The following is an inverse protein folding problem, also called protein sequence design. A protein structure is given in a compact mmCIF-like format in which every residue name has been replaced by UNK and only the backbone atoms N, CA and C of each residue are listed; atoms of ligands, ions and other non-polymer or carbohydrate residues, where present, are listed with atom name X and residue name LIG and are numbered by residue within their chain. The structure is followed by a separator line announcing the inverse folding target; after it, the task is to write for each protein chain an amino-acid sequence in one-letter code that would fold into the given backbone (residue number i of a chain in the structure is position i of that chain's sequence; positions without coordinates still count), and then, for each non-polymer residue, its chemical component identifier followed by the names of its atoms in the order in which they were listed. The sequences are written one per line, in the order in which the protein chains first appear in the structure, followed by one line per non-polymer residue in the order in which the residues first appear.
data_IF_412864181054
#
_entry.id   IF_412864181054
#
_cell.length_a   1.000
_cell.length_b   1.000
_cell.length_c   1.000
_cell.angle_alpha   90.00
_cell.angle_beta   90.00
_cell.angle_gamma   90.00
#
_symmetry.space_group_name_H-M   'P 1'
#
loop_
_entity.id
_entity.type
_entity.pdbx_description
1 polymer ?
#
# COMPACT_ATOMS: atom_id res chain seq x y z
N UNK A 1 -2.50 -24.48 11.51
CA UNK A 1 -1.62 -23.98 10.74
C UNK A 1 -1.19 -23.98 9.74
N UNK A 2 -1.25 -22.47 8.88
CA UNK A 2 -1.01 -22.73 7.67
C UNK A 2 0.70 -23.34 7.69
N UNK A 3 0.88 -24.07 6.39
CA UNK A 3 2.40 -24.63 6.30
C UNK A 3 3.14 -24.73 5.13
N UNK A 4 2.63 -23.23 4.86
CA UNK A 4 3.21 -22.73 3.29
C UNK A 4 4.17 -20.88 3.51
N UNK A 5 5.16 -20.54 2.74
CA UNK A 5 5.71 -19.22 2.29
C UNK A 5 4.47 -18.79 1.90
N UNK A 6 3.53 -18.92 1.19
CA UNK A 6 2.64 -18.24 0.76
C UNK A 6 1.81 -17.47 1.56
N UNK A 7 1.64 -16.33 0.59
CA UNK A 7 0.90 -14.78 1.27
C UNK A 7 -0.49 -15.59 0.63
N UNK A 8 -1.32 -15.28 1.34
CA UNK A 8 -2.60 -15.42 0.92
C UNK A 8 -3.48 -14.00 1.66
N UNK A 9 -3.84 -13.57 0.75
CA UNK A 9 -4.89 -11.98 0.86
C UNK A 9 -6.07 -12.79 1.25
N UNK A 10 -7.00 -12.12 2.39
CA UNK A 10 -8.25 -12.80 2.99
C UNK A 10 -9.01 -11.26 3.16
N UNK A 11 -10.06 -11.58 3.81
CA UNK A 11 -11.23 -10.01 3.89
C UNK A 11 -11.21 -9.34 3.06
N UNK A 12 -12.26 -9.70 2.13
CA UNK A 12 -12.59 -9.12 1.44
C UNK A 12 -14.05 -8.22 1.23
N UNK A 13 -14.61 -8.06 2.72
CA UNK A 13 -15.75 -7.47 3.12
C UNK A 13 -15.96 -5.77 3.33
N UNK A 14 -15.21 -5.14 2.54
CA UNK A 14 -15.19 -3.88 1.89
C UNK A 14 -14.85 -3.65 -0.10
N UNK A 15 -14.55 -4.90 -0.30
CA UNK A 15 -14.18 -4.35 -1.66
C UNK A 15 -15.44 -4.36 -2.40
N UNK A 16 -15.51 -3.84 -3.96
CA UNK A 16 -16.22 -2.97 -4.53
C UNK A 16 -15.92 -3.71 -6.06
N UNK A 17 -16.72 -4.21 -6.58
CA UNK A 17 -16.51 -4.19 -8.38
C UNK A 17 -16.53 -3.29 -8.87
N UNK A 18 -16.05 -2.31 -9.60
CA UNK A 18 -16.29 -1.12 -10.27
C UNK A 18 -15.63 -1.27 -11.78
N UNK A 19 -16.57 -0.57 -12.65
CA UNK A 19 -15.90 -0.07 -13.89
C UNK A 19 -14.81 0.81 -13.84
N UNK A 20 -13.57 0.10 -14.42
CA UNK A 20 -12.23 1.26 -14.61
C UNK A 20 -12.53 2.51 -14.69
N UNK A 21 -11.70 3.53 -13.95
CA UNK A 21 -11.69 5.23 -13.73
C UNK A 21 -12.72 5.67 -13.75
N UNK A 22 -14.00 4.48 -12.32
CA UNK A 22 -14.97 5.04 -11.70
C UNK A 22 -14.49 5.74 -10.85
N UNK A 23 -14.92 6.39 -9.48
CA UNK A 23 -14.82 6.70 -8.27
C UNK A 23 -15.71 6.33 -6.94
N UNK A 24 -15.10 5.80 -6.59
CA UNK A 24 -16.28 5.61 -5.08
C UNK A 24 -16.66 6.90 -4.04
N UNK A 25 -17.55 7.00 -3.31
CA UNK A 25 -17.42 7.40 -2.07
C UNK A 25 -17.76 6.89 -0.64
N UNK A 26 -16.70 5.38 -0.85
CA UNK A 26 -16.78 4.50 0.29
C UNK A 26 -15.59 5.04 1.27
N UNK A 27 -16.06 5.53 2.30
CA UNK A 27 -14.67 6.16 3.22
C UNK A 27 -14.46 4.87 3.87
N UNK A 28 -14.09 3.42 4.40
CA UNK A 28 -14.07 3.39 5.22
C UNK A 28 -12.41 2.40 5.26
N UNK A 29 -12.35 1.53 6.15
CA UNK A 29 -10.43 0.52 5.96
C UNK A 29 -9.90 0.92 7.81
N UNK A 30 -8.58 0.76 8.11
CA UNK A 30 -8.27 0.72 9.07
C UNK A 30 -7.20 2.42 9.30
N UNK A 31 -7.62 2.73 10.07
CA UNK A 31 -7.01 4.31 9.94
C UNK A 31 -5.50 4.54 9.29
N UNK A 32 -4.68 3.72 9.98
CA UNK A 32 -3.03 3.63 9.66
C UNK A 32 -3.11 3.42 7.93
N UNK A 33 -3.89 2.80 7.57
CA UNK A 33 -3.38 1.92 5.86
C UNK A 33 -4.95 2.79 4.92
N UNK A 34 -5.71 4.15 5.66
CA UNK A 34 -6.10 5.11 4.66
C UNK A 34 -5.59 6.03 4.28
N UNK A 35 -6.02 6.62 3.25
CA UNK A 35 -5.42 7.06 1.73
C UNK A 35 -5.57 8.23 2.36
N UNK A 36 -5.01 9.87 2.13
CA UNK A 36 -5.01 11.07 2.20
C UNK A 36 -6.83 11.53 1.67
N UNK A 37 -6.92 10.99 0.64
CA UNK A 37 -8.58 10.97 -0.39
C UNK A 37 -9.03 10.04 0.95
N UNK A 38 -9.15 8.88 1.05
CA UNK A 38 -10.64 8.56 1.85
C UNK A 38 -10.28 9.57 3.44
N UNK A 39 -9.59 9.77 4.08
CA UNK A 39 -9.76 10.93 5.25
C UNK A 39 -10.07 12.10 4.87
N UNK A 40 -10.20 12.87 3.83
CA UNK A 40 -10.91 13.85 3.27
C UNK A 40 -12.23 13.81 2.74
N UNK A 41 -12.50 12.69 2.88
CA UNK A 41 -13.96 12.22 2.52
C UNK A 41 -13.85 12.51 0.99
N UNK A 42 -13.12 12.64 0.36
CA UNK A 42 -13.12 12.71 -0.81
C UNK A 42 -13.47 12.05 -2.36
N UNK A 43 -14.61 11.57 -3.34
CA UNK A 43 -14.79 10.94 -3.93
C UNK A 43 -13.12 10.22 -4.83
N UNK A 44 -13.00 9.14 -5.16
CA UNK A 44 -11.57 8.14 -5.61
C UNK A 44 -11.71 7.05 -5.87
N UNK A 45 -10.10 7.02 -6.73
CA UNK A 45 -10.43 5.75 -7.24
C UNK A 45 -9.81 4.34 -5.94
N UNK A 46 -10.41 3.28 -6.23
CA UNK A 46 -9.88 2.17 -5.12
C UNK A 46 -8.96 2.14 -5.50
N UNK A 47 -8.72 1.39 -6.87
CA UNK A 47 -7.08 1.04 -7.25
C UNK A 47 -6.09 2.15 -6.48
N UNK A 48 -5.97 3.22 -6.93
CA UNK A 48 -5.01 4.40 -5.94
C UNK A 48 -4.67 4.81 -4.41
N UNK A 49 -6.05 4.02 -3.89
CA UNK A 49 -6.13 4.06 -2.21
C UNK A 49 -5.30 2.37 -1.74
N UNK A 50 -5.52 1.86 -2.81
CA UNK A 50 -5.03 0.62 -2.46
C UNK A 50 -3.13 0.66 -2.51
N UNK A 51 -3.09 1.24 -3.68
CA UNK A 51 -1.46 1.43 -3.46
C UNK A 51 -0.91 2.34 -2.46
N UNK A 52 -1.87 3.02 -2.23
CA UNK A 52 -1.07 3.96 -0.54
C UNK A 52 -1.19 3.03 0.35
N UNK A 53 -1.85 2.02 0.75
CA UNK A 53 -2.16 0.80 1.57
C UNK A 53 -1.36 -0.44 1.45
N UNK A 54 -1.24 -0.59 0.47
CA UNK A 54 0.44 -1.39 -0.06
C UNK A 54 1.80 -0.56 0.37
N UNK A 55 1.76 0.70 0.04
CA UNK A 55 2.78 1.49 0.53
C UNK A 55 3.53 1.64 2.06
N UNK A 56 2.11 1.74 2.76
CA UNK A 56 2.23 1.46 4.32
C UNK A 56 2.59 0.08 4.50
N UNK A 57 2.00 -0.92 3.94
CA UNK A 57 2.58 -2.12 4.38
C UNK A 57 3.75 -2.81 3.94
N UNK A 58 4.23 -2.40 2.82
CA UNK A 58 5.52 -2.55 2.25
C UNK A 58 6.99 -1.56 3.04
N UNK A 59 6.66 -0.41 4.07
CA UNK A 59 7.08 0.53 5.18
C UNK A 59 7.29 -0.87 6.40
N UNK A 60 6.16 -0.24 6.91
CA UNK A 60 5.91 -1.40 8.22
C UNK A 60 6.31 -2.76 8.08
N UNK A 61 6.30 -3.75 7.00
CA UNK A 61 6.91 -4.99 6.56
C UNK A 61 8.75 -4.41 6.70
N UNK A 62 9.25 -3.43 6.47
CA UNK A 62 10.74 -3.24 6.47
C UNK A 62 11.25 -2.55 7.45
N UNK A 63 10.79 -1.45 8.20
CA UNK A 63 11.01 -1.07 9.20
C UNK A 63 10.31 -1.05 10.42
N UNK A 64 8.87 -2.39 10.64
CA UNK A 64 8.65 -2.64 11.98
C UNK A 64 7.62 -1.79 12.42
N UNK A 65 7.28 -0.99 11.55
CA UNK A 65 6.76 0.55 12.56
C UNK A 65 5.59 1.04 10.87
N UNK A 66 4.54 1.73 11.40
CA UNK A 66 4.08 2.80 10.65
C UNK A 66 4.99 4.01 10.35
N UNK A 67 4.80 4.39 8.69
CA UNK A 67 5.00 5.40 8.15
C UNK A 67 4.88 7.34 8.89
N UNK A 68 3.33 6.69 9.26
CA UNK A 68 3.05 7.87 9.73
C UNK A 68 2.37 7.46 11.38
N UNK A 69 2.80 8.11 12.54
CA UNK A 69 1.93 8.11 13.50
C UNK A 69 1.55 9.19 14.65
N UNK A 70 0.29 9.31 15.05
CA UNK A 70 -0.16 10.03 16.12
C UNK A 70 -0.93 9.84 16.91
N UNK A 71 -0.66 10.19 17.87
CA UNK A 71 -1.44 10.16 19.68
C UNK A 71 -3.06 9.51 19.38
N UNK A 72 -3.52 10.30 18.67
CA UNK A 72 -4.88 9.87 18.54
C UNK A 72 -5.19 9.83 16.91
N UNK A 73 -6.92 9.66 16.19
CA UNK A 73 -7.13 9.36 15.34
C UNK A 73 -6.60 10.96 14.32
N UNK A 74 -7.41 12.01 15.03
CA UNK A 74 -7.18 13.17 14.40
C UNK A 74 -5.62 13.82 14.17
N UNK A 75 -4.88 13.64 15.11
CA UNK A 75 -3.26 13.50 14.92
C UNK A 75 -2.75 13.14 13.40
N UNK A 76 -3.18 11.79 13.91
CA UNK A 76 -3.01 10.64 12.31
C UNK A 76 -2.89 10.97 11.50
N UNK A 77 -4.63 11.52 11.04
CA UNK A 77 -5.17 11.96 9.74
C UNK A 77 -3.94 13.18 9.35
N UNK A 78 -3.62 14.01 10.75
CA UNK A 78 -3.01 15.15 10.10
C UNK A 78 -1.99 14.39 9.44
N UNK A 79 -0.74 13.63 10.03
CA UNK A 79 -0.09 13.28 9.61
C UNK A 79 -0.29 12.40 8.53
N UNK A 80 -0.76 11.76 8.15
CA UNK A 80 -1.35 11.40 6.33
C UNK A 80 -0.93 12.54 5.76
N UNK A 81 -1.83 13.56 5.81
CA UNK A 81 -2.36 14.46 5.38
C UNK A 81 -0.93 15.70 4.68
N UNK A 82 -0.52 16.06 5.56
CA UNK A 82 0.48 16.85 5.60
C UNK A 82 2.44 16.62 5.79
N UNK A 83 2.58 14.88 6.77
CA UNK A 83 3.80 14.98 6.78
C UNK A 83 4.74 14.23 5.98
N UNK A 84 5.74 15.10 5.42
CA UNK A 84 6.67 13.85 4.57
C UNK A 84 7.32 12.60 5.18
N UNK A 85 6.94 11.74 4.44
CA UNK A 85 7.34 10.25 4.90
C UNK A 85 8.51 10.34 5.70
N UNK A 86 8.51 9.79 6.86
CA UNK A 86 9.39 9.56 8.00
C UNK A 86 9.96 8.51 7.44
N UNK A 87 11.87 8.55 7.32
CA UNK A 87 12.55 7.30 7.39
C UNK A 87 12.89 7.46 8.27
N UNK A 88 12.93 6.40 9.75
CA UNK A 88 13.96 6.43 10.14
C UNK A 88 15.67 6.24 10.20
N UNK A 89 16.13 7.57 10.32
CA UNK A 89 17.57 7.71 9.60
C UNK A 89 18.33 6.62 10.36
N UNK A 90 17.92 6.44 11.61
CA UNK A 90 19.07 4.71 12.07
C UNK A 90 18.95 3.36 11.43
N UNK A 91 17.75 3.24 10.86
CA UNK A 91 18.19 1.84 9.41
C UNK A 91 18.29 2.43 8.09
N UNK A 92 19.36 2.31 7.67
CA UNK A 92 19.77 2.44 6.34
C UNK A 92 19.06 1.06 5.56
N UNK A 93 17.65 1.97 4.84
CA UNK A 93 17.35 1.09 4.01
C UNK A 93 17.41 1.28 2.87
N UNK A 94 17.52 0.63 2.11
CA UNK A 94 17.78 0.13 0.41
C UNK A 94 16.69 1.32 -0.21
N UNK A 95 17.86 1.91 -1.06
CA UNK A 95 17.14 3.47 -1.79
C UNK A 95 16.38 3.01 -2.67
N UNK A 96 16.53 1.78 -3.33
CA UNK A 96 15.34 1.40 -4.52
C UNK A 96 13.96 1.07 -4.12
N UNK A 97 14.17 0.40 -2.53
CA UNK A 97 13.09 0.34 -2.06
C UNK A 97 12.21 1.38 -1.57
N UNK A 98 12.98 2.05 -0.91
CA UNK A 98 12.55 3.64 -0.76
C UNK A 98 11.94 4.28 -1.80
N UNK A 99 12.68 4.08 -3.17
CA UNK A 99 11.75 4.76 -4.04
C UNK A 99 10.75 4.44 -4.16
N UNK A 100 10.07 3.16 -4.06
CA UNK A 100 8.96 2.30 -4.33
C UNK A 100 8.12 3.00 -3.46
N UNK A 101 8.28 2.58 -2.09
CA UNK A 101 7.80 3.48 -1.10
C UNK A 101 7.23 5.04 -1.23
N UNK A 102 7.69 5.69 -1.57
CA UNK A 102 7.78 7.01 -2.05
C UNK A 102 6.61 6.93 -2.96
N UNK A 103 6.91 6.21 -3.75
CA UNK A 103 6.20 5.98 -4.65
C UNK A 103 5.02 6.02 -5.16
N UNK A 104 4.21 5.23 -3.61
CA UNK A 104 3.44 4.39 -3.37
C UNK A 104 2.51 5.45 -2.61
N UNK A 105 3.33 6.23 -1.51
CA UNK A 105 3.05 7.31 -0.81
C UNK A 105 3.16 8.66 -0.64
N UNK A 106 2.55 8.89 -2.19
CA UNK A 106 2.57 9.99 -2.91
C UNK A 106 0.92 10.53 -2.76
N UNK A 107 1.40 11.68 -2.18
CA UNK A 107 -0.61 12.43 -1.39
C UNK A 107 -0.36 13.14 -2.67
N UNK A 108 -0.28 13.33 -3.77
CA UNK A 108 -1.06 13.55 -5.21
C UNK A 108 -1.27 12.65 -5.65
N UNK A 109 -2.62 12.10 -6.15
CA UNK A 109 -2.75 10.90 -6.86
C UNK A 109 -2.50 10.98 -8.30
N UNK A 110 -2.29 12.09 -8.74
CA UNK A 110 -1.36 12.12 -10.25
C UNK A 110 0.18 11.72 -10.40
N UNK A 111 0.63 12.02 -9.35
CA UNK A 111 1.71 11.11 -9.29
C UNK A 111 2.24 10.30 -8.59
N UNK A 112 1.04 9.87 -7.91
CA UNK A 112 0.88 8.31 -6.80
C UNK A 112 1.27 7.18 -7.76
N UNK A 113 2.49 6.52 -7.81
CA UNK A 113 2.14 5.20 -8.79
C UNK A 113 1.50 4.38 -8.92
N UNK A 114 1.01 3.76 -10.06
CA UNK A 114 0.28 2.76 -10.44
C UNK A 114 1.02 1.54 -10.01
N UNK A 115 0.12 0.09 -10.23
CA UNK A 115 0.62 -1.27 -9.93
C UNK A 115 1.99 -1.77 -11.11
N UNK A 116 1.37 -1.20 -12.01
CA UNK A 116 2.10 -1.31 -13.51
C UNK A 116 3.75 -0.74 -12.84
N UNK A 117 3.67 0.30 -12.80
CA UNK A 117 4.95 1.09 -12.48
C UNK A 117 5.58 0.60 -11.40
N UNK A 118 5.03 -0.08 -10.22
CA UNK A 118 5.59 -0.99 -8.78
C UNK A 118 6.25 -2.08 -9.77
N UNK A 119 5.49 -3.04 -10.37
CA UNK A 119 5.67 -4.35 -10.65
C UNK A 119 7.02 -4.45 -11.58
N UNK A 120 6.81 -3.24 -12.85
CA UNK A 120 8.24 -3.13 -13.55
C UNK A 120 9.12 -2.35 -12.62
N UNK A 121 9.00 -2.24 -11.42
CA UNK A 121 10.65 -1.47 -10.98
C UNK A 121 11.51 -2.68 -11.00
N UNK A 122 13.15 -2.11 -11.04
CA UNK A 122 13.59 -3.06 -11.12
C UNK A 122 13.84 -3.85 -9.75
N UNK A 123 13.62 -3.70 -8.78
CA UNK A 123 13.66 -3.81 -7.07
C UNK A 123 12.52 -4.85 -7.09
N UNK A 124 11.70 -5.65 -7.86
CA UNK A 124 11.09 -6.79 -8.47
C UNK A 124 11.54 -7.49 -9.68
N UNK A 125 12.66 -7.80 -9.58
CA UNK A 125 13.04 -8.88 -10.54
C UNK A 125 12.41 -9.99 -10.84
N UNK A 126 12.30 -10.22 -11.67
CA UNK A 126 11.28 -11.46 -12.17
C UNK A 126 11.44 -12.83 -11.42
N UNK A 127 12.94 -12.87 -10.81
CA UNK A 127 13.06 -14.21 -10.41
C UNK A 127 12.34 -14.47 -8.84
N UNK A 128 12.34 -13.27 -8.06
CA UNK A 128 11.19 -13.21 -6.93
C UNK A 128 9.68 -13.45 -7.11
N UNK A 129 9.59 -13.11 -8.23
CA UNK A 129 8.27 -13.11 -8.45
C UNK A 129 7.05 -14.70 -8.70
N UNK A 130 7.60 -16.06 -8.60
CA UNK A 130 7.30 -16.81 -8.85
C UNK A 130 7.91 -18.22 -8.23
N UNK A 131 7.17 -18.53 -6.82
CA UNK A 131 7.29 -19.56 -6.74
C UNK A 131 6.30 -20.41 -7.44
N UNK A 132 6.99 -21.47 -8.79
CA UNK A 132 6.04 -21.92 -10.10
C UNK A 132 4.63 -22.42 -9.06
N UNK A 133 3.61 -21.96 -10.01
CA UNK A 133 2.20 -22.47 -9.54
C UNK A 133 1.88 -23.97 -10.14
N UNK A 134 2.97 -24.94 -10.34
CA UNK A 134 2.44 -25.97 -11.00
C UNK A 134 1.78 -27.05 -10.13
N UNK A 135 1.03 -26.59 -8.64
CA UNK A 135 0.49 -27.40 -7.61
C UNK A 135 -0.60 -27.75 -8.23
N UNK A 136 -1.60 -26.88 -8.53
CA UNK A 136 -3.08 -26.16 -8.04
C UNK A 136 -4.59 -26.67 -9.34
N UNK A 137 -3.72 -27.89 -10.49
CA UNK A 137 -4.38 -28.68 -11.32
C UNK A 137 -4.86 -30.08 -11.15
N UNK A 138 -4.41 -30.50 -9.89
CA UNK A 138 -4.58 -32.01 -9.80
C UNK A 138 -4.59 -32.58 -8.58
N UNK A 139 -6.24 -32.36 -7.76
CA UNK A 139 -7.08 -33.09 -6.89
C UNK A 139 -8.47 -32.73 -6.95
#
# INVERSE_FOLDING_TARGET
MMKTNVVKLIDFGFAICMPQNQKTNVYCGTPHYMSPEIIAKVPHHPSSSDIWSLGILLSKMITGEYPFKGQNDKDLYRQIQCQKLRTNQDKKINENIMRVINGCLEKNIQSRWNIDQIINDPVFHKDLLIPSAKGFLNQ
#
